data_IF_985519510930
#
_entry.id   IF_985519510930
#
_cell.length_a   1.000
_cell.length_b   1.000
_cell.length_c   1.000
_cell.angle_alpha   90.00
_cell.angle_beta   90.00
_cell.angle_gamma   90.00
#
_symmetry.space_group_name_H-M   'P 1'
#
loop_
_entity.id
_entity.type
_entity.pdbx_description
1 polymer ?
#
# COMPACT_ATOMS: atom_id res chain seq x y z
N UNK A 1 -52.89 -12.50 0.79
CA UNK A 1 -52.35 -12.25 -0.26
C UNK A 1 -51.77 -11.06 -0.64
N UNK A 2 -50.22 -10.40 -0.45
CA UNK A 2 -49.55 -9.10 -1.21
C UNK A 2 -50.32 -9.24 -2.36
N UNK A 3 -50.34 -9.39 -3.63
CA UNK A 3 -51.19 -9.57 -5.31
C UNK A 3 -51.52 -10.89 -5.81
N UNK A 4 -52.50 -11.38 -7.09
CA UNK A 4 -52.45 -12.15 -7.77
C UNK A 4 -52.30 -11.67 -9.22
N UNK A 5 -51.38 -12.23 -9.62
CA UNK A 5 -50.60 -12.14 -11.10
C UNK A 5 -51.09 -13.37 -11.95
N UNK A 6 -51.37 -13.78 -13.61
CA UNK A 6 -51.36 -14.03 -14.46
C UNK A 6 -50.37 -14.29 -15.12
N UNK A 7 -49.90 -15.59 -15.59
CA UNK A 7 -48.67 -15.99 -16.03
C UNK A 7 -48.85 -15.94 -17.12
N UNK A 8 -48.10 -15.50 -18.32
CA UNK A 8 -48.07 -15.08 -19.66
C UNK A 8 -48.13 -16.97 -20.29
N UNK A 9 -48.28 -17.10 -21.70
CA UNK A 9 -48.18 -18.24 -22.07
C UNK A 9 -46.75 -18.78 -22.46
N UNK A 10 -45.93 -18.40 -21.96
CA UNK A 10 -44.89 -19.04 -21.86
C UNK A 10 -44.51 -19.30 -20.27
N UNK A 11 -45.16 -19.35 -19.46
CA UNK A 11 -45.42 -19.32 -18.09
C UNK A 11 -44.53 -18.13 -17.17
N UNK A 12 -44.32 -16.97 -17.80
CA UNK A 12 -43.71 -15.69 -17.16
C UNK A 12 -44.43 -15.19 -16.24
N UNK A 13 -44.20 -14.80 -15.07
CA UNK A 13 -45.04 -13.57 -14.43
C UNK A 13 -44.16 -12.46 -13.83
N UNK A 14 -44.77 -10.91 -13.36
CA UNK A 14 -44.21 -10.10 -12.80
C UNK A 14 -44.90 -9.58 -11.85
N UNK A 15 -44.69 -9.18 -11.00
CA UNK A 15 -45.48 -8.36 -9.93
C UNK A 15 -44.52 -6.85 -9.63
N UNK A 16 -44.84 -6.31 -10.11
CA UNK A 16 -44.30 -4.72 -9.27
C UNK A 16 -45.07 -4.01 -8.15
N UNK A 17 -44.76 -3.80 -7.08
CA UNK A 17 -45.61 -3.34 -6.11
C UNK A 17 -45.16 -2.16 -5.81
N UNK A 18 -46.33 -1.11 -5.61
CA UNK A 18 -46.68 0.06 -5.82
C UNK A 18 -45.96 0.96 -4.17
N UNK A 19 -45.39 -0.12 -3.14
CA UNK A 19 -44.65 0.15 -2.41
C UNK A 19 -43.34 -0.95 -2.30
N UNK A 20 -42.14 -0.56 -2.32
CA UNK A 20 -41.20 -1.80 -2.33
C UNK A 20 -41.73 -2.24 -1.23
N UNK A 21 -40.85 -3.58 -1.18
CA UNK A 21 -41.25 -4.75 -0.53
C UNK A 21 -40.24 -4.55 0.80
N UNK A 22 -40.38 -4.54 1.82
CA UNK A 22 -39.17 -4.40 2.69
C UNK A 22 -38.12 -5.37 3.27
N UNK A 23 -36.74 -4.91 2.97
CA UNK A 23 -35.62 -5.56 3.15
C UNK A 23 -35.57 -6.95 4.07
N UNK A 24 -35.84 -7.92 3.86
CA UNK A 24 -35.67 -9.33 4.99
C UNK A 24 -37.10 -9.92 5.00
N UNK A 25 -38.04 -9.97 4.10
CA UNK A 25 -39.52 -10.05 3.73
C UNK A 25 -39.32 -11.12 3.25
N UNK A 26 -39.96 -12.07 3.91
CA UNK A 26 -39.84 -13.38 3.26
C UNK A 26 -41.07 -13.23 2.32
N UNK A 27 -41.49 -13.77 1.29
CA UNK A 27 -42.31 -13.43 0.07
C UNK A 27 -42.46 -14.93 -0.72
N UNK A 28 -43.79 -15.80 -0.38
CA UNK A 28 -44.05 -16.86 -0.75
C UNK A 28 -45.10 -16.61 -1.62
N UNK A 29 -44.74 -17.36 -2.98
CA UNK A 29 -45.51 -18.03 -3.91
C UNK A 29 -45.94 -19.12 -4.11
N UNK A 30 -47.53 -19.02 -4.30
CA UNK A 30 -48.26 -20.45 -4.91
C UNK A 30 -48.60 -20.07 -6.69
N UNK A 31 -48.61 -20.90 -7.39
CA UNK A 31 -49.22 -21.19 -8.75
C UNK A 31 -50.79 -22.02 -8.54
N UNK A 32 -51.86 -21.35 -9.13
CA UNK A 32 -53.16 -22.35 -9.38
C UNK A 32 -53.42 -22.11 -10.58
N UNK A 33 -53.67 -23.60 -10.84
CA UNK A 33 -54.57 -23.61 -12.07
C UNK A 33 -55.89 -23.27 -12.40
N UNK A 34 -56.29 -23.08 -13.42
CA UNK A 34 -57.87 -22.85 -13.93
C UNK A 34 -58.86 -23.72 -13.25
N UNK A 35 -58.69 -25.18 -13.14
CA UNK A 35 -59.05 -26.33 -11.92
C UNK A 35 -59.25 -26.21 -10.37
N UNK A 36 -58.48 -25.34 -10.23
CA UNK A 36 -58.27 -24.88 -8.94
C UNK A 36 -57.32 -25.78 -8.27
N UNK A 37 -56.53 -26.40 -8.69
CA UNK A 37 -54.77 -26.91 -8.23
C UNK A 37 -53.74 -26.36 -7.69
N UNK A 38 -53.40 -26.20 -6.51
CA UNK A 38 -52.48 -25.78 -6.19
C UNK A 38 -50.85 -26.34 -6.16
N UNK A 39 -50.23 -25.70 -6.59
CA UNK A 39 -48.35 -26.17 -6.53
C UNK A 39 -48.15 -25.81 -5.01
N UNK A 40 -46.88 -26.89 -4.94
CA UNK A 40 -46.37 -26.62 -3.56
C UNK A 40 -45.85 -24.71 -3.55
N UNK A 41 -46.01 -24.02 -2.49
CA UNK A 41 -44.99 -23.04 -2.50
C UNK A 41 -43.57 -23.15 -2.63
N UNK A 42 -43.34 -22.21 -3.36
CA UNK A 42 -41.55 -21.72 -3.24
C UNK A 42 -41.84 -20.14 -2.46
N UNK A 43 -40.48 -19.89 -2.04
CA UNK A 43 -40.42 -18.39 -1.10
C UNK A 43 -38.55 -18.12 -1.71
N UNK A 44 -38.80 -16.58 -1.50
CA UNK A 44 -37.97 -15.40 -1.48
C UNK A 44 -37.61 -14.56 -0.41
N UNK A 45 -36.70 -14.49 0.24
CA UNK A 45 -36.22 -12.98 1.27
C UNK A 45 -36.11 -12.32 -0.13
N UNK A 46 -36.54 -11.17 0.20
CA UNK A 46 -36.43 -9.56 -0.73
C UNK A 46 -34.90 -9.16 0.08
N UNK A 47 -34.15 -9.10 -0.43
CA UNK A 47 -33.11 -7.98 -0.15
C UNK A 47 -32.93 -6.75 -1.07
N UNK A 48 -33.19 -5.41 -0.05
CA UNK A 48 -33.19 -4.53 -0.88
C UNK A 48 -31.86 -3.17 -0.16
N UNK A 49 -31.02 -4.08 0.50
CA UNK A 49 -30.01 -3.22 1.35
C UNK A 49 -28.56 -3.34 0.15
N UNK A 50 -28.36 -1.88 0.03
CA UNK A 50 -27.08 -2.21 -0.82
C UNK A 50 -25.68 -2.47 -0.03
N UNK A 51 -24.54 -2.94 -0.98
CA UNK A 51 -23.20 -3.72 0.04
C UNK A 51 -22.80 -2.33 0.28
N UNK A 52 -21.89 -2.50 1.54
CA UNK A 52 -20.53 -1.26 1.51
C UNK A 52 -20.39 -1.00 0.10
N UNK A 53 -19.32 0.47 0.28
CA UNK A 53 -19.02 0.49 -0.81
C UNK A 53 -17.15 -0.31 -1.04
N UNK A 54 -16.96 -0.28 -1.84
CA UNK A 54 -15.31 -0.96 -2.29
C UNK A 54 -14.54 -0.31 -1.70
N UNK A 55 -13.27 -1.09 -0.74
CA UNK A 55 -12.00 -0.62 -0.58
C UNK A 55 -11.28 -0.48 -1.80
N UNK A 56 -10.65 0.50 -2.17
CA UNK A 56 -9.91 0.17 -3.37
C UNK A 56 -8.29 0.53 -2.84
N UNK A 57 -7.29 -0.52 -3.42
CA UNK A 57 -5.78 -0.08 -2.77
C UNK A 57 -5.05 0.70 -3.69
N UNK A 58 -4.02 1.11 -3.08
CA UNK A 58 -3.22 1.95 -3.98
C UNK A 58 -2.41 1.39 -5.26
N UNK A 59 -2.53 1.77 -6.45
CA UNK A 59 -2.24 1.10 -7.75
C UNK A 59 -1.37 1.89 -8.28
N UNK A 60 -0.52 1.69 -9.01
CA UNK A 60 0.44 2.28 -10.31
C UNK A 60 -0.33 2.46 -11.85
N UNK A 61 -1.59 1.55 -12.17
CA UNK A 61 -2.50 1.32 -13.18
C UNK A 61 -2.42 0.03 -13.79
N UNK A 62 -1.51 -1.09 -13.49
CA UNK A 62 -1.37 -2.18 -13.97
C UNK A 62 -2.09 -3.35 -13.54
N UNK A 63 -2.88 -2.99 -12.55
CA UNK A 63 -3.77 -4.01 -11.39
C UNK A 63 -4.29 -3.16 -10.29
N UNK A 64 -5.72 -3.13 -10.19
CA UNK A 64 -6.70 -2.65 -9.95
C UNK A 64 -6.84 -3.60 -8.58
N UNK A 65 -6.91 -3.18 -7.53
CA UNK A 65 -7.28 -4.70 -6.28
C UNK A 65 -7.80 -4.11 -4.92
N UNK A 66 -8.55 -4.52 -4.52
CA UNK A 66 -9.12 -4.52 -2.80
C UNK A 66 -9.74 -5.27 -2.64
N UNK A 67 -11.30 -4.72 -1.57
CA UNK A 67 -12.26 -5.93 -1.16
C UNK A 67 -13.93 -5.03 -1.31
N UNK A 68 -14.29 -5.69 -1.15
CA UNK A 68 -15.91 -5.89 -1.29
C UNK A 68 -16.55 -6.82 -0.58
N UNK A 69 -17.86 -6.49 -0.85
CA UNK A 69 -18.98 -7.65 -0.08
C UNK A 69 -18.36 -8.97 -1.04
N UNK A 70 -18.49 -10.69 -0.10
CA UNK A 70 -18.30 -11.74 -0.86
C UNK A 70 -19.31 -11.36 -1.67
N UNK A 71 -18.75 -12.11 -3.39
CA UNK A 71 -19.86 -12.27 -3.91
C UNK A 71 -20.10 -11.02 -5.25
N UNK A 72 -19.98 -9.98 -4.62
CA UNK A 72 -20.74 -8.70 -5.29
C UNK A 72 -19.87 -8.53 -6.79
N UNK A 73 -20.44 -7.62 -7.49
CA UNK A 73 -19.75 -7.41 -8.88
C UNK A 73 -19.35 -5.79 -9.13
N UNK A 74 -18.04 -5.70 -8.80
CA UNK A 74 -17.04 -4.43 -8.68
C UNK A 74 -17.10 -3.90 -10.03
N UNK A 75 -17.67 -3.11 -10.41
CA UNK A 75 -17.41 -1.72 -11.28
C UNK A 75 -16.80 -0.93 -11.53
N UNK A 76 -15.86 -0.39 -12.59
CA UNK A 76 -14.53 0.18 -12.24
C UNK A 76 -15.03 0.90 -13.20
N UNK A 77 -14.78 2.53 -13.19
CA UNK A 77 -15.02 3.73 -14.18
C UNK A 77 -13.84 4.43 -13.89
N UNK A 78 -13.70 5.31 -14.77
CA UNK A 78 -12.52 6.71 -14.76
C UNK A 78 -13.39 7.70 -14.27
N UNK A 79 -12.58 8.77 -13.73
CA UNK A 79 -13.15 10.29 -13.58
C UNK A 79 -14.24 10.55 -14.33
N UNK A 80 -14.09 10.32 -15.25
CA UNK A 80 -15.24 10.87 -16.52
C UNK A 80 -16.84 9.95 -16.33
N UNK A 81 -16.51 8.57 -15.44
CA UNK A 81 -17.84 7.76 -15.82
C UNK A 81 -17.75 7.30 -16.95
N UNK A 82 -16.16 6.48 -18.03
CA UNK A 82 -16.18 5.82 -18.90
C UNK A 82 -15.56 4.64 -17.88
N UNK A 83 -16.41 3.28 -18.61
CA UNK A 83 -16.00 1.91 -17.88
C UNK A 83 -14.60 1.89 -17.98
N UNK A 84 -14.12 1.06 -17.34
CA UNK A 84 -12.72 0.38 -17.12
C UNK A 84 -12.65 -1.00 -17.54
N UNK A 85 -13.74 -1.68 -16.11
CA UNK A 85 -14.12 -2.88 -16.22
C UNK A 85 -15.21 -3.59 -15.36
N UNK A 86 -14.79 -4.80 -15.18
CA UNK A 86 -16.02 -5.19 -14.18
C UNK A 86 -15.24 -6.43 -13.55
N UNK A 87 -15.56 -6.82 -12.32
CA UNK A 87 -14.79 -8.09 -11.55
C UNK A 87 -15.56 -8.60 -10.60
N UNK A 88 -15.64 -9.68 -10.20
CA UNK A 88 -16.40 -10.23 -8.91
C UNK A 88 -15.98 -10.34 -7.53
N UNK A 89 -15.77 -10.47 -6.53
CA UNK A 89 -15.22 -10.13 -5.30
C UNK A 89 -15.10 -12.10 -4.97
N UNK A 90 -14.25 -12.65 -4.56
CA UNK A 90 -14.53 -13.86 -4.04
C UNK A 90 -14.67 -14.50 -2.82
N UNK A 91 -14.33 -15.40 -2.59
CA UNK A 91 -15.87 -15.61 -1.25
C UNK A 91 -14.73 -14.92 0.48
N UNK A 92 -13.54 -14.41 0.09
CA UNK A 92 -13.46 -13.25 1.34
C UNK A 92 -13.52 -12.50 0.84
N UNK A 93 -13.56 -11.72 0.12
CA UNK A 93 -14.35 -10.61 -0.27
C UNK A 93 -12.54 -9.22 -1.13
N UNK A 94 -12.07 -10.38 -1.65
CA UNK A 94 -11.02 -10.00 -2.24
C UNK A 94 -11.18 -9.84 -4.05
N UNK A 95 -10.76 -8.54 -4.11
CA UNK A 95 -11.25 -8.64 -6.02
C UNK A 95 -9.79 -7.83 -6.39
N UNK A 96 -9.12 -8.55 -7.47
CA UNK A 96 -8.30 -8.07 -8.43
C UNK A 96 -8.88 -7.82 -10.11
N UNK A 97 -8.26 -6.58 -10.57
CA UNK A 97 -8.88 -6.47 -12.49
C UNK A 97 -7.40 -6.00 -12.77
N UNK A 98 -7.04 -6.27 -14.40
CA UNK A 98 -5.86 -5.77 -14.72
C UNK A 98 -6.77 -5.56 -15.80
N UNK A 99 -6.54 -3.69 -16.01
CA UNK A 99 -6.63 -3.12 -17.77
C UNK A 99 -5.75 -3.81 -18.45
N UNK A 100 -6.65 -4.06 -20.03
CA UNK A 100 -5.92 -3.77 -21.03
C UNK A 100 -4.95 -3.61 -21.57
N UNK A 101 -4.47 -2.68 -21.21
CA UNK A 101 -3.58 -1.48 -21.08
C UNK A 101 -3.29 -0.68 -19.34
N UNK A 102 -2.15 -0.69 -19.21
CA UNK A 102 -2.05 0.40 -17.94
C UNK A 102 -2.41 2.05 -18.11
N UNK A 103 -3.18 1.78 -16.87
CA UNK A 103 -3.89 3.47 -16.50
C UNK A 103 -2.91 4.42 -16.09
N UNK A 104 -2.49 5.22 -17.52
CA UNK A 104 -1.62 6.69 -16.83
C UNK A 104 -1.80 7.43 -15.65
N UNK A 105 -0.76 7.80 -14.86
CA UNK A 105 -0.61 8.69 -13.93
C UNK A 105 -1.63 9.65 -14.16
N UNK A 106 -2.16 9.47 -12.09
CA UNK A 106 -3.29 10.77 -12.29
C UNK A 106 -4.45 10.45 -12.34
N UNK A 107 -4.94 9.49 -13.34
CA UNK A 107 -5.87 9.00 -13.54
C UNK A 107 -6.99 8.57 -12.63
N UNK A 108 -7.87 8.92 -11.83
CA UNK A 108 -8.98 8.60 -11.24
C UNK A 108 -10.19 7.59 -10.97
N UNK A 109 -9.44 6.45 -10.32
CA UNK A 109 -10.65 5.15 -10.78
C UNK A 109 -11.71 5.25 -9.04
N UNK A 110 -12.94 4.98 -10.06
CA UNK A 110 -14.03 5.18 -9.05
C UNK A 110 -14.51 3.66 -8.82
N UNK A 111 -15.47 2.77 -8.01
CA UNK A 111 -15.39 1.66 -7.87
C UNK A 111 -16.92 2.06 -7.17
N UNK A 112 -17.85 0.67 -7.56
CA UNK A 112 -19.04 0.43 -7.08
C UNK A 112 -19.11 -0.63 -6.83
N UNK A 113 -19.75 -1.60 -5.67
CA UNK A 113 -19.96 -2.77 -5.18
C UNK A 113 -21.49 -3.03 -5.84
N UNK A 114 -22.37 -4.35 -6.29
CA UNK A 114 -23.47 -4.76 -6.85
C UNK A 114 -23.82 -5.72 -6.29
N UNK A 115 -24.88 -6.16 -5.14
CA UNK A 115 -24.76 -7.33 -4.89
C UNK A 115 -25.90 -8.35 -5.66
N UNK A 116 -26.03 -9.85 -5.70
CA UNK A 116 -26.69 -10.48 -6.65
C UNK A 116 -28.39 -9.74 -6.85
N UNK A 117 -28.75 -9.45 -5.78
CA UNK A 117 -30.27 -8.53 -6.14
C UNK A 117 -30.15 -7.09 -7.21
N UNK A 118 -29.15 -6.49 -7.37
CA UNK A 118 -28.98 -5.45 -7.84
C UNK A 118 -28.82 -4.06 -6.94
N UNK A 119 -28.89 -4.51 -5.65
CA UNK A 119 -28.42 -3.13 -4.99
C UNK A 119 -27.11 -2.78 -4.62
N UNK A 120 -26.51 -1.24 -5.09
CA UNK A 120 -25.30 -0.84 -5.31
C UNK A 120 -24.94 -0.06 -4.36
N UNK A 121 -23.82 -0.28 -4.07
CA UNK A 121 -23.12 0.74 -3.13
C UNK A 121 -22.76 2.53 -3.71
N UNK A 122 -22.79 2.90 -2.57
CA UNK A 122 -21.99 4.39 -2.96
C UNK A 122 -20.44 3.79 -3.53
N UNK A 123 -20.23 4.57 -4.34
CA UNK A 123 -18.95 4.63 -4.87
C UNK A 123 -17.94 5.09 -3.94
N UNK A 124 -16.57 4.64 -4.02
CA UNK A 124 -15.29 4.59 -3.78
C UNK A 124 -14.03 5.13 -4.84
N UNK A 125 -13.13 6.03 -4.21
CA UNK A 125 -12.66 6.07 -5.51
C UNK A 125 -10.57 6.24 -5.16
N UNK A 126 -9.89 6.19 -6.06
CA UNK A 126 -8.07 6.13 -5.66
C UNK A 126 -7.68 6.80 -7.04
N UNK A 127 -6.72 7.40 -6.85
CA UNK A 127 -5.75 7.54 -8.26
C UNK A 127 -4.80 7.12 -8.48
N UNK A 128 -4.82 6.64 -9.78
CA UNK A 128 -3.64 5.90 -10.21
C UNK A 128 -2.10 6.54 -10.06
N UNK A 129 -1.14 5.93 -9.43
CA UNK A 129 0.31 6.62 -8.95
C UNK A 129 1.27 5.92 -10.07
N UNK A 130 1.82 6.13 -10.97
CA UNK A 130 2.63 5.22 -11.41
C UNK A 130 3.85 6.10 -11.56
N UNK A 131 4.47 6.98 -10.66
CA UNK A 131 5.12 7.94 -10.71
C UNK A 131 6.40 7.08 -9.61
N UNK A 132 7.79 6.68 -9.71
CA UNK A 132 8.41 5.61 -9.27
C UNK A 132 9.05 6.89 -8.15
N UNK A 133 9.52 6.54 -7.08
CA UNK A 133 10.18 7.49 -6.15
C UNK A 133 11.33 7.39 -6.58
N UNK A 134 11.69 8.58 -5.83
CA UNK A 134 13.53 8.74 -6.52
C UNK A 134 14.44 7.85 -5.53
N UNK A 135 15.46 7.37 -6.29
CA UNK A 135 16.34 7.04 -5.71
C UNK A 135 16.96 7.37 -4.02
N UNK A 136 17.15 6.53 -3.03
CA UNK A 136 17.13 6.35 -1.52
C UNK A 136 18.47 7.39 -1.34
N UNK A 137 18.87 7.97 -0.25
CA UNK A 137 19.46 8.64 0.32
C UNK A 137 20.23 7.56 1.23
N UNK A 138 21.58 7.15 1.19
CA UNK A 138 22.15 6.32 2.16
C UNK A 138 23.11 6.91 2.69
N UNK A 139 23.04 7.18 4.05
CA UNK A 139 24.36 7.99 4.72
C UNK A 139 25.27 7.10 5.15
N UNK A 140 26.62 7.77 5.37
CA UNK A 140 27.41 6.85 5.89
C UNK A 140 27.23 6.04 7.21
N UNK A 141 28.23 4.68 7.21
CA UNK A 141 27.61 4.03 8.33
C UNK A 141 28.76 2.86 8.67
N UNK A 142 29.26 2.75 9.76
CA UNK A 142 29.76 2.01 10.49
C UNK A 142 29.40 0.29 10.22
N UNK A 143 28.61 0.27 10.03
CA UNK A 143 27.88 -1.27 9.81
C UNK A 143 26.75 -1.26 10.72
N UNK A 144 26.58 -0.87 12.34
CA UNK A 144 25.55 -1.12 13.04
C UNK A 144 24.61 -0.45 12.61
N UNK A 145 24.35 0.69 12.04
CA UNK A 145 23.38 0.86 12.13
C UNK A 145 23.32 1.20 9.97
N UNK A 146 22.50 1.42 9.39
CA UNK A 146 22.02 1.83 8.31
C UNK A 146 20.71 2.91 8.31
N UNK A 147 21.24 3.89 7.86
CA UNK A 147 20.08 5.32 7.45
C UNK A 147 19.96 5.75 6.40
N UNK A 148 18.97 6.87 6.10
CA UNK A 148 18.85 7.32 5.07
C UNK A 148 17.49 8.33 5.25
N UNK A 149 17.43 8.81 4.10
CA UNK A 149 15.91 9.53 3.31
C UNK A 149 16.03 8.64 1.91
N UNK A 150 14.29 8.78 1.84
CA UNK A 150 13.48 7.96 0.92
C UNK A 150 12.35 8.65 0.91
N UNK A 151 11.18 8.71 0.07
CA UNK A 151 9.81 9.13 -0.29
C UNK A 151 9.18 8.59 1.09
N UNK A 152 8.48 9.08 1.46
CA UNK A 152 7.50 9.52 2.69
C UNK A 152 6.36 8.17 3.15
N UNK A 153 6.86 7.10 3.74
CA UNK A 153 5.96 6.05 3.28
C UNK A 153 6.47 5.03 2.44
N UNK A 154 7.38 5.02 1.75
CA UNK A 154 8.06 4.17 0.83
C UNK A 154 8.26 2.79 1.57
N UNK A 155 8.90 1.59 1.14
CA UNK A 155 9.50 0.47 1.54
C UNK A 155 10.63 0.66 1.04
N UNK A 156 12.21 0.79 1.87
CA UNK A 156 13.25 0.79 1.37
C UNK A 156 13.58 -0.62 1.66
N UNK A 157 14.08 -1.46 0.67
CA UNK A 157 14.64 -2.74 0.24
C UNK A 157 16.53 -2.33 0.36
N UNK A 158 16.93 -3.15 1.18
CA UNK A 158 18.44 -3.54 1.19
C UNK A 158 18.98 -4.27 0.95
N UNK A 159 19.99 -4.50 -0.24
CA UNK A 159 20.59 -5.42 -0.44
C UNK A 159 22.21 -5.22 -0.09
N UNK A 160 23.40 -6.41 -0.07
CA UNK A 160 24.57 -6.27 -0.33
C UNK A 160 25.34 -5.86 -1.77
N UNK A 161 26.12 -6.15 -2.56
CA UNK A 161 26.65 -5.19 -3.55
C UNK A 161 26.37 -6.36 -4.46
N UNK A 162 26.02 -7.65 -3.83
CA UNK A 162 26.28 -8.71 -4.90
C UNK A 162 24.16 -9.09 -4.95
N UNK A 163 23.77 -8.56 -4.43
CA UNK A 163 22.33 -8.79 -4.49
C UNK A 163 21.52 -9.09 -3.42
N UNK A 164 22.24 -10.11 -2.11
CA UNK A 164 21.54 -10.72 -1.31
C UNK A 164 20.70 -9.86 -0.44
N UNK A 165 19.91 -10.23 0.30
CA UNK A 165 19.08 -9.25 0.98
C UNK A 165 19.71 -9.22 2.25
N UNK A 166 19.92 -7.50 2.83
CA UNK A 166 19.99 -7.09 3.97
C UNK A 166 19.05 -7.14 4.58
N UNK A 167 17.79 -6.59 4.13
CA UNK A 167 16.65 -5.93 5.27
C UNK A 167 15.60 -5.35 4.54
N UNK A 168 14.52 -4.69 4.77
CA UNK A 168 13.33 -3.53 4.60
C UNK A 168 13.31 -3.15 6.00
N UNK A 169 12.82 -2.07 5.65
CA UNK A 169 12.45 -0.73 6.63
C UNK A 169 11.76 0.12 5.63
N UNK A 170 10.37 1.01 6.34
CA UNK A 170 9.47 1.91 6.20
C UNK A 170 9.76 3.45 6.32
N UNK A 171 9.87 3.92 5.05
CA UNK A 171 10.12 5.57 5.44
C UNK A 171 9.05 6.10 6.29
N UNK A 172 9.36 7.03 7.53
CA UNK A 172 8.47 7.74 8.19
C UNK A 172 7.91 8.81 7.60
N UNK A 173 6.96 9.75 7.79
CA UNK A 173 6.31 10.66 7.48
C UNK A 173 7.03 11.94 7.30
N UNK A 174 8.33 11.69 7.61
CA UNK A 174 9.27 13.02 7.33
C UNK A 174 10.01 12.24 5.98
N UNK A 175 10.12 10.61 5.51
CA UNK A 175 11.00 10.14 4.69
C UNK A 175 12.05 9.87 5.40
N UNK A 176 12.54 9.27 6.53
CA UNK A 176 13.40 9.17 7.29
C UNK A 176 13.38 7.81 7.10
N UNK A 177 14.37 6.82 7.16
CA UNK A 177 13.86 5.12 7.73
C UNK A 177 15.75 5.17 8.33
N UNK A 178 15.67 3.86 9.25
CA UNK A 178 16.79 3.38 9.66
C UNK A 178 16.36 1.79 10.03
N UNK A 179 17.82 1.03 9.88
CA UNK A 179 17.38 -0.56 9.47
C UNK A 179 18.88 -0.77 10.72
N UNK A 180 18.77 -1.55 11.57
CA UNK A 180 19.76 -2.42 12.58
C UNK A 180 20.12 -3.76 11.82
N UNK A 181 21.18 -4.42 11.51
CA UNK A 181 21.25 -5.09 11.10
C UNK A 181 21.03 -6.37 11.92
N UNK A 182 20.96 -7.97 12.14
CA UNK A 182 20.86 -8.66 13.76
C UNK A 182 22.68 -8.64 14.05
N UNK A 183 23.27 -8.66 12.82
CA UNK A 183 24.97 -8.44 13.08
C UNK A 183 25.74 -7.69 12.22
N UNK A 184 26.03 -6.15 12.93
CA UNK A 184 27.14 -5.64 12.29
C UNK A 184 27.74 -5.85 10.52
N UNK A 185 27.07 -5.54 9.55
CA UNK A 185 28.25 -5.17 8.63
C UNK A 185 29.01 -5.12 8.62
N UNK A 186 30.47 -6.29 7.90
CA UNK A 186 31.98 -6.42 8.06
C UNK A 186 31.42 -4.71 6.85
N UNK A 187 33.61 -3.97 6.99
CA UNK A 187 34.06 -3.26 6.65
C UNK A 187 34.07 -3.50 4.78
N UNK A 188 33.82 -2.59 3.94
CA UNK A 188 33.72 -2.97 2.65
C UNK A 188 32.71 -3.26 2.03
N UNK A 189 31.62 -3.47 2.80
CA UNK A 189 30.42 -4.24 2.59
C UNK A 189 29.77 -3.23 1.80
N UNK A 190 29.19 -3.16 0.56
CA UNK A 190 28.15 -1.55 -0.52
C UNK A 190 26.99 -2.56 0.15
N UNK A 191 26.10 -1.53 0.68
CA UNK A 191 24.45 -1.67 0.93
C UNK A 191 23.94 -0.74 -0.19
N UNK A 192 23.04 -1.81 -0.89
CA UNK A 192 22.37 -0.86 -1.91
C UNK A 192 20.98 -0.51 -1.14
N UNK A 193 20.66 0.10 -1.36
CA UNK A 193 18.70 0.99 -1.19
C UNK A 193 18.09 1.32 -2.12
N UNK A 194 16.88 0.17 -2.56
CA UNK A 194 16.14 0.92 -3.23
C UNK A 194 14.41 1.13 -2.65
N UNK A 195 13.66 2.00 -2.75
CA UNK A 195 12.54 2.70 -2.60
C UNK A 195 11.39 1.75 -3.44
N UNK A 196 10.52 1.88 -3.08
CA UNK A 196 9.18 0.99 -3.43
C UNK A 196 7.99 1.97 -3.05
N UNK A 197 7.37 2.71 -3.44
CA UNK A 197 6.13 3.24 -3.03
C UNK A 197 4.55 2.10 -2.62
N UNK A 198 3.84 2.93 -1.84
CA UNK A 198 2.88 2.20 -1.71
C UNK A 198 1.57 1.58 -3.08
N UNK A 199 2.19 2.48 -4.60
CA UNK A 199 1.45 2.19 -5.67
C UNK A 199 2.15 0.67 -6.24
N UNK A 200 3.26 0.37 -5.85
CA UNK A 200 3.93 -0.62 -6.38
C UNK A 200 5.31 0.33 -7.42
N UNK A 201 5.50 1.12 -7.36
CA UNK A 201 6.53 1.94 -7.89
C UNK A 201 7.94 1.87 -7.29
N UNK A 202 9.15 1.09 -8.14
CA UNK A 202 10.56 1.28 -7.37
C UNK A 202 11.27 1.79 -8.24
N UNK A 203 11.66 2.62 -7.55
CA UNK A 203 12.59 4.12 -7.68
C UNK A 203 14.20 3.58 -8.26
N UNK A 204 14.95 4.21 -8.86
CA UNK A 204 16.37 3.93 -8.27
C UNK A 204 17.03 3.59 -7.56
N UNK A 205 18.31 3.50 -7.50
CA UNK A 205 19.21 2.85 -6.10
C UNK A 205 19.63 3.93 -5.49
N UNK A 206 19.64 3.91 -4.29
CA UNK A 206 21.36 4.34 -3.64
C UNK A 206 22.03 3.43 -3.23
N UNK A 207 23.33 4.07 -2.47
CA UNK A 207 24.34 3.01 -2.44
C UNK A 207 25.27 3.73 -1.08
N UNK A 208 25.76 3.15 -0.25
CA UNK A 208 26.89 3.46 0.73
C UNK A 208 27.87 2.35 0.45
N UNK A 209 29.23 2.50 0.90
CA UNK A 209 30.31 1.18 1.29
C UNK A 209 30.22 2.10 3.22
N UNK A 210 30.15 0.44 4.02
CA UNK A 210 30.03 0.39 5.46
C UNK A 210 31.62 0.96 5.33
N UNK A 211 32.30 1.42 6.50
CA UNK A 211 34.02 1.82 6.99
C UNK A 211 33.56 1.53 8.82
N UNK A 212 34.66 0.22 8.89
CA UNK A 212 34.08 -0.24 9.93
C UNK A 212 35.38 -0.12 10.51
N UNK A 213 36.17 0.91 10.07
CA UNK A 213 37.87 0.90 10.59
C UNK A 213 37.57 2.60 11.38
N UNK A 214 38.03 1.80 12.74
CA UNK A 214 38.35 3.05 13.37
C UNK A 214 39.61 3.79 12.60
N UNK A 215 39.72 5.37 12.90
CA UNK A 215 41.04 6.32 12.63
C UNK A 215 41.74 5.89 13.87
N UNK A 216 42.98 6.07 13.09
CA UNK A 216 43.99 6.36 13.75
C UNK A 216 44.13 6.76 15.08
N UNK A 217 45.18 6.44 15.97
CA UNK A 217 44.95 7.74 17.18
C UNK A 217 45.84 8.94 16.81
N UNK A 218 44.77 10.08 17.07
CA UNK A 218 45.60 11.22 16.52
C UNK A 218 46.96 11.20 17.38
N UNK A 219 47.28 12.50 16.85
CA UNK A 219 48.92 13.12 17.62
C UNK A 219 48.21 14.56 18.31
N UNK A 220 49.17 14.69 19.10
CA UNK A 220 49.36 16.09 20.08
C UNK A 220 50.59 16.50 19.92
N UNK A 221 50.89 18.01 19.97
CA UNK A 221 51.96 17.99 19.65
C UNK A 221 52.30 18.97 21.03
N UNK A 222 53.27 19.14 21.55
CA UNK A 222 54.02 20.17 22.62
C UNK A 222 52.54 21.37 22.63
N UNK A 223 52.66 21.78 24.17
CA UNK A 223 51.76 23.26 23.92
C UNK A 223 51.97 23.60 25.55
N UNK A 224 52.08 25.34 24.99
CA UNK A 224 51.77 26.00 26.20
C UNK A 224 50.68 26.59 26.66
N UNK A 225 49.52 26.13 25.82
CA UNK A 225 47.73 25.95 26.67
C UNK A 225 47.33 27.62 25.72
N UNK A 226 48.28 28.02 24.47
CA UNK A 226 47.71 29.09 23.89
C UNK A 226 47.15 28.21 22.73
N UNK A 227 47.47 26.80 22.29
CA UNK A 227 47.12 26.08 20.77
C UNK A 227 47.48 24.94 21.71
N UNK A 228 46.53 24.07 20.71
CA UNK A 228 46.63 22.70 20.70
C UNK A 228 46.59 22.52 19.53
N UNK A 229 47.21 21.57 18.99
CA UNK A 229 47.50 21.13 17.33
C UNK A 229 47.67 19.44 17.51
N UNK A 230 47.76 18.93 16.32
CA UNK A 230 48.52 17.76 16.16
C UNK A 230 48.06 17.00 14.51
N UNK A 231 47.99 15.90 14.23
CA UNK A 231 46.79 15.02 13.26
C UNK A 231 46.70 14.40 13.74
N UNK A 232 45.40 13.76 12.75
CA UNK A 232 43.95 13.30 12.55
C UNK A 232 43.87 12.63 11.05
N UNK A 233 43.38 11.31 11.65
CA UNK A 233 42.71 11.11 10.20
C UNK A 233 41.97 12.61 9.18
N UNK A 234 42.22 12.82 7.87
CA UNK A 234 41.52 13.97 6.84
C UNK A 234 40.14 13.65 7.25
N UNK A 235 38.99 14.71 7.58
CA UNK A 235 37.53 14.85 7.67
C UNK A 235 37.59 14.14 9.30
N UNK A 236 37.79 13.39 10.15
CA UNK A 236 37.46 13.21 11.30
C UNK A 236 37.07 14.46 12.54
N UNK A 237 36.55 13.61 13.66
CA UNK A 237 36.01 15.03 14.28
C UNK A 237 37.04 14.30 15.51
N UNK A 238 37.89 15.15 15.99
CA UNK A 238 38.63 15.28 17.09
C UNK A 238 37.89 16.12 18.01
N UNK A 239 37.65 15.51 19.56
CA UNK A 239 37.07 15.74 20.37
C UNK A 239 38.32 16.07 21.87
N UNK A 240 38.64 17.27 22.22
CA UNK A 240 39.41 17.21 23.22
C UNK A 240 38.68 17.33 24.65
N UNK A 241 39.01 16.70 25.42
CA UNK A 241 38.94 16.64 27.20
C UNK A 241 40.00 16.70 28.02
N UNK A 242 39.37 17.20 29.04
CA UNK A 242 40.46 17.17 30.18
C UNK A 242 41.01 16.34 30.92
N UNK A 243 41.70 16.23 32.10
CA UNK A 243 42.20 14.74 32.45
C UNK A 243 40.77 14.34 33.48
N UNK A 244 39.84 14.73 33.65
CA UNK A 244 38.75 14.29 33.83
C UNK A 244 37.34 13.99 33.17
N UNK A 245 37.79 13.82 31.75
CA UNK A 245 36.89 13.65 30.75
C UNK A 245 35.90 14.50 30.37
N UNK A 246 36.15 15.91 31.05
CA UNK A 246 35.04 17.44 30.91
C UNK A 246 35.49 17.70 29.13
N UNK A 247 34.28 18.08 28.27
CA UNK A 247 34.42 18.32 27.43
C UNK A 247 35.73 19.79 27.25
N UNK A 248 36.43 19.70 26.05
CA UNK A 248 37.02 21.53 25.94
C UNK A 248 36.59 21.82 24.63
N UNK A 249 36.65 21.14 23.54
CA UNK A 249 36.00 21.47 21.92
C UNK A 249 36.52 20.59 21.76
N UNK A 250 35.25 20.58 20.15
CA UNK A 250 35.65 19.69 19.41
C UNK A 250 35.80 20.36 17.86
N UNK A 251 37.14 19.53 17.00
CA UNK A 251 37.74 20.43 15.97
C UNK A 251 37.33 19.60 14.70
N UNK A 252 37.17 19.69 13.57
CA UNK A 252 37.46 19.07 12.38
C UNK A 252 38.97 18.96 11.54
N UNK A 253 39.80 17.59 11.65
CA UNK A 253 40.81 17.29 11.17
C UNK A 253 40.50 17.98 9.09
N UNK A 254 41.77 18.80 8.88
CA UNK A 254 41.55 19.33 7.40
C UNK A 254 42.59 18.42 6.53
#
# INVERSE_FOLDING_TARGET
PIAEVTADGSGNWTYTPSTPIANGTVVNVVAQDAAGNSSPGASVTVDSQAPAAPVLNPSNGTTLSGTAEPGATVTLTDGNGNPIGQVTADGSGNWSFTPGTPLPNGTVVNATASDPTGNTSAPASTTVDSVAPAAPVVNPSNGAEISGTAEPGATVTLTDGSGNPIGQVTADGSGNWSFTPSTPLADGTVVNATATDPAGNTGGQGSTTVDAIAPATPTVNLSNGSSLSGTAEPGSTVTLTDGNGNPIAEVTAD
#
